data_IF_883023984005
#
_entry.id   IF_883023984005
#
_cell.length_a   1.000
_cell.length_b   1.000
_cell.length_c   1.000
_cell.angle_alpha   90.00
_cell.angle_beta   90.00
_cell.angle_gamma   90.00
#
_symmetry.space_group_name_H-M   'P 1'
#
loop_
_entity.id
_entity.type
_entity.pdbx_description
1 polymer ?
#
# COMPACT_ATOMS: atom_id res chain seq x y z
N UNK A 1 -15.66 9.00 12.61
CA UNK A 1 -14.45 8.37 13.32
C UNK A 1 -14.12 7.32 13.15
N UNK A 2 -13.72 6.15 11.68
CA UNK A 2 -13.48 5.13 11.53
C UNK A 2 -12.78 4.08 11.88
N UNK A 3 -12.68 3.77 12.72
CA UNK A 3 -11.71 2.42 13.17
C UNK A 3 -10.23 2.31 12.36
N UNK A 4 -9.30 2.99 12.99
CA UNK A 4 -7.52 2.48 13.08
C UNK A 4 -7.82 1.50 13.70
N UNK A 5 -7.80 0.52 12.92
CA UNK A 5 -7.53 -0.87 13.69
C UNK A 5 -5.92 -1.45 13.64
N UNK A 6 -5.76 -1.02 15.38
CA UNK A 6 -3.84 0.05 15.67
C UNK A 6 -3.26 -0.70 14.84
N UNK A 7 -2.07 -0.32 14.71
CA UNK A 7 -1.11 -0.54 13.39
C UNK A 7 0.19 -0.67 13.79
N UNK A 8 0.20 -1.52 15.33
CA UNK A 8 0.93 -1.93 16.25
C UNK A 8 0.95 -3.26 15.89
N UNK A 9 2.15 -4.05 15.60
CA UNK A 9 2.69 -5.36 15.56
C UNK A 9 3.55 -5.65 16.47
N UNK A 10 2.80 -7.18 17.08
CA UNK A 10 3.62 -7.76 17.40
C UNK A 10 5.24 -8.34 17.02
N UNK A 11 6.27 -8.63 17.96
CA UNK A 11 7.28 -9.57 17.12
C UNK A 11 7.28 -10.41 16.78
N UNK A 12 6.29 -11.62 17.13
CA UNK A 12 6.01 -12.81 16.91
C UNK A 12 5.27 -13.36 15.98
N UNK A 13 4.06 -12.13 15.72
CA UNK A 13 3.15 -11.88 14.51
C UNK A 13 4.08 -11.37 13.25
N UNK A 14 4.73 -10.41 13.38
CA UNK A 14 5.79 -10.00 12.09
C UNK A 14 6.61 -11.62 11.72
N UNK A 15 7.26 -12.02 12.35
CA UNK A 15 8.00 -13.55 12.54
C UNK A 15 7.16 -14.51 11.75
N UNK A 16 5.86 -14.82 12.00
CA UNK A 16 4.78 -15.64 11.23
C UNK A 16 4.67 -15.32 10.34
N UNK A 17 4.52 -13.60 9.91
CA UNK A 17 4.64 -13.36 8.67
C UNK A 17 5.41 -13.22 7.92
N UNK A 18 6.77 -12.80 8.01
CA UNK A 18 7.49 -13.08 7.44
C UNK A 18 8.53 -14.24 7.06
N UNK A 19 7.92 -15.43 8.03
CA UNK A 19 8.65 -16.77 8.00
C UNK A 19 9.95 -16.67 8.33
N UNK A 20 10.09 -16.02 9.56
CA UNK A 20 11.62 -15.78 10.24
C UNK A 20 11.49 -16.16 11.50
N UNK A 21 12.59 -16.57 12.05
CA UNK A 21 12.67 -16.61 13.90
C UNK A 21 12.23 -15.25 14.52
N UNK A 22 11.61 -15.43 15.52
CA UNK A 22 11.53 -14.13 16.36
C UNK A 22 12.63 -13.35 16.66
N UNK A 23 13.57 -14.15 16.92
CA UNK A 23 14.66 -13.09 17.53
C UNK A 23 15.48 -12.78 16.50
N UNK A 24 15.17 -13.42 15.15
CA UNK A 24 15.72 -12.46 13.76
C UNK A 24 14.77 -11.05 13.49
N UNK A 25 13.55 -11.42 13.61
CA UNK A 25 12.85 -10.35 13.20
C UNK A 25 12.93 -9.21 14.29
N UNK A 26 13.49 -9.25 15.56
CA UNK A 26 13.50 -8.53 16.89
C UNK A 26 15.04 -8.08 16.22
N UNK A 27 15.65 -8.24 15.72
CA UNK A 27 17.23 -7.53 15.70
C UNK A 27 17.09 -6.78 14.55
N UNK A 28 16.08 -7.35 13.54
CA UNK A 28 15.92 -6.28 12.50
C UNK A 28 14.99 -4.82 12.75
N UNK A 29 13.84 -5.19 13.88
CA UNK A 29 13.19 -3.74 13.85
C UNK A 29 14.03 -3.15 15.21
N UNK A 30 14.77 -3.90 15.67
CA UNK A 30 15.89 -2.81 16.77
C UNK A 30 16.76 -1.96 15.21
N UNK A 31 17.25 -2.70 14.53
CA UNK A 31 17.59 -1.76 13.13
C UNK A 31 16.89 -0.76 12.69
N UNK A 32 15.50 -1.07 12.50
CA UNK A 32 14.97 -0.36 11.95
C UNK A 32 14.23 1.03 12.96
N UNK A 33 14.56 0.50 13.89
CA UNK A 33 14.02 1.82 15.14
C UNK A 33 15.13 2.56 15.60
N UNK A 34 16.32 2.31 15.71
CA UNK A 34 17.30 2.89 15.30
C UNK A 34 17.35 3.78 13.96
N UNK A 35 17.25 3.51 13.25
CA UNK A 35 17.19 4.62 12.08
C UNK A 35 16.05 5.24 11.66
N UNK A 36 15.29 4.93 12.73
CA UNK A 36 13.75 6.17 12.72
C UNK A 36 12.78 5.55 12.17
N UNK A 37 12.67 4.48 11.57
CA UNK A 37 11.47 3.95 10.88
C UNK A 37 10.26 3.30 11.40
N UNK A 38 10.31 2.31 12.84
CA UNK A 38 9.93 2.22 13.44
C UNK A 38 9.68 2.98 15.08
N UNK A 39 8.72 2.36 15.37
CA UNK A 39 8.63 3.14 17.28
C UNK A 39 8.07 1.68 18.25
N UNK A 40 8.42 1.21 18.89
CA UNK A 40 8.35 0.36 19.54
C UNK A 40 7.77 0.96 20.88
N UNK A 41 6.38 0.50 21.28
CA UNK A 41 5.40 0.83 22.59
C UNK A 41 5.96 0.04 24.03
N UNK A 42 6.77 0.92 24.60
CA UNK A 42 7.48 0.19 25.81
C UNK A 42 6.39 -0.28 26.40
N UNK A 43 5.06 0.06 26.48
CA UNK A 43 4.10 -1.33 27.59
C UNK A 43 3.79 -2.42 26.73
N UNK A 44 3.28 -2.03 25.46
CA UNK A 44 2.76 -3.44 24.45
C UNK A 44 3.78 -3.93 24.31
N UNK A 45 5.47 -3.44 24.19
CA UNK A 45 6.39 -4.07 22.93
C UNK A 45 5.86 -4.46 21.44
N UNK A 46 4.95 -3.64 21.45
CA UNK A 46 4.34 -3.87 19.66
C UNK A 46 5.22 -2.59 18.80
N UNK A 47 5.13 -3.24 18.20
CA UNK A 47 6.50 -1.79 16.34
C UNK A 47 5.47 -1.29 15.83
N UNK A 48 4.95 0.03 15.64
CA UNK A 48 4.54 0.87 14.53
C UNK A 48 5.31 1.45 13.27
N UNK A 49 4.52 1.61 12.61
CA UNK A 49 5.92 2.84 11.54
C UNK A 49 5.65 4.24 12.50
N UNK A 50 6.80 4.62 12.17
CA UNK A 50 7.42 5.86 12.66
C UNK A 50 7.29 6.95 11.75
N UNK A 51 7.06 8.52 11.94
CA UNK A 51 6.92 9.58 10.73
C UNK A 51 8.24 9.33 9.88
N UNK A 52 9.55 8.71 10.12
CA UNK A 52 10.79 8.72 10.06
C UNK A 52 10.04 7.77 8.60
N UNK A 53 9.84 6.77 8.68
CA UNK A 53 8.85 5.79 7.28
C UNK A 53 8.25 6.52 6.55
N UNK A 54 7.52 7.40 7.14
CA UNK A 54 6.40 8.18 6.22
C UNK A 54 7.23 9.22 5.35
N UNK A 55 8.07 10.03 5.95
CA UNK A 55 8.92 10.71 5.36
C UNK A 55 9.75 10.16 4.11
N UNK A 56 9.99 9.45 4.62
CA UNK A 56 10.84 8.48 3.27
C UNK A 56 9.81 7.74 2.09
N UNK A 57 9.01 7.43 2.39
CA UNK A 57 7.97 7.10 1.70
C UNK A 57 7.30 8.75 0.50
N UNK A 58 7.37 9.37 1.25
CA UNK A 58 6.90 10.88 0.70
C UNK A 58 8.19 11.58 0.02
N UNK A 59 8.88 11.00 0.10
CA UNK A 59 10.62 11.34 -0.75
C UNK A 59 10.81 11.10 -1.90
N UNK A 60 10.46 9.60 -1.40
CA UNK A 60 10.52 8.41 -2.80
C UNK A 60 9.21 8.19 -3.72
N UNK A 61 8.21 9.09 -3.76
CA UNK A 61 7.30 9.13 -4.32
C UNK A 61 7.23 10.57 -5.46
N UNK A 62 8.13 11.25 -4.45
CA UNK A 62 8.29 12.20 -5.55
C UNK A 62 9.31 11.97 -6.50
N UNK A 63 10.12 11.14 -6.65
CA UNK A 63 11.03 11.28 -7.67
C UNK A 63 9.97 10.17 -8.77
N UNK A 64 8.89 9.46 -8.81
CA UNK A 64 8.74 8.41 -9.79
C UNK A 64 7.12 9.31 -9.31
N UNK A 65 6.26 10.37 -9.85
CA UNK A 65 4.93 11.01 -9.62
C UNK A 65 4.09 10.00 -10.32
N UNK A 66 3.91 9.00 -10.60
CA UNK A 66 3.46 8.24 -11.51
C UNK A 66 1.44 8.79 -10.95
N UNK A 67 1.22 8.65 -10.50
CA UNK A 67 -0.11 8.90 -9.92
C UNK A 67 -0.44 10.37 -10.45
N UNK A 68 0.42 11.50 -10.16
CA UNK A 68 0.01 12.77 -10.40
C UNK A 68 0.26 13.14 -12.08
N UNK A 69 1.37 12.20 -13.21
CA UNK A 69 1.66 12.16 -14.42
C UNK A 69 0.29 11.62 -14.76
N UNK A 70 -0.11 10.30 -14.47
CA UNK A 70 -1.41 10.20 -14.99
C UNK A 70 -2.72 10.29 -14.66
N UNK A 71 -2.86 10.99 -13.87
CA UNK A 71 -4.22 11.56 -12.66
C UNK A 71 -5.02 12.41 -14.42
N UNK A 72 -4.11 13.38 -15.40
CA UNK A 72 -5.38 13.55 -16.13
C UNK A 72 -5.63 12.59 -17.06
N UNK A 73 -4.80 11.82 -17.74
CA UNK A 73 -5.91 10.89 -18.38
C UNK A 73 -6.57 10.05 -17.73
N UNK A 74 -6.77 9.55 -16.68
CA UNK A 74 -7.22 8.71 -15.91
C UNK A 74 -8.75 9.63 -15.86
N UNK A 75 -8.61 10.59 -15.24
CA UNK A 75 -9.81 11.43 -15.68
C UNK A 75 -10.52 11.64 -16.82
N UNK A 76 -9.58 12.04 -18.12
CA UNK A 76 -10.41 11.93 -19.65
C UNK A 76 -11.47 10.45 -19.70
N UNK A 77 -10.44 9.25 -19.23
CA UNK A 77 -10.71 8.16 -19.47
C UNK A 77 -12.79 7.99 -18.77
N UNK A 78 -12.54 8.08 -17.70
CA UNK A 78 -13.08 8.47 -16.74
C UNK A 78 -14.62 9.32 -17.25
N UNK A 79 -14.41 10.58 -17.78
CA UNK A 79 -15.41 11.14 -18.16
C UNK A 79 -15.79 10.89 -19.76
N UNK A 80 -14.65 10.36 -20.92
CA UNK A 80 -15.47 9.51 -21.73
C UNK A 80 -16.15 8.35 -21.75
N UNK A 81 -15.66 7.29 -20.28
CA UNK A 81 -16.60 6.00 -20.02
C UNK A 81 -18.02 6.52 -19.64
N UNK A 82 -17.91 8.10 -18.25
CA UNK A 82 -19.01 7.68 -17.50
C UNK A 82 -18.90 6.80 -16.48
N UNK A 83 -17.97 6.42 -16.78
CA UNK A 83 -17.52 5.23 -15.07
C UNK A 83 -16.26 5.47 -14.33
N UNK A 84 -16.20 4.75 -13.37
CA UNK A 84 -15.39 4.38 -12.80
C UNK A 84 -14.02 4.23 -13.43
N UNK A 85 -12.86 4.99 -13.21
CA UNK A 85 -11.68 4.38 -14.26
C UNK A 85 -10.65 4.59 -12.82
N UNK A 86 -9.85 3.03 -13.05
CA UNK A 86 -8.53 3.25 -12.41
C UNK A 86 -7.24 3.22 -13.09
N UNK A 87 -6.13 3.78 -12.16
CA UNK A 87 -4.92 3.49 -12.32
C UNK A 87 -4.06 1.88 -11.95
N UNK A 88 -3.45 1.10 -12.16
CA UNK A 88 -3.21 0.06 -11.86
C UNK A 88 -1.63 -0.14 -12.03
N UNK A 89 -0.64 -0.41 -11.03
CA UNK A 89 0.88 -0.80 -11.25
C UNK A 89 1.05 -2.20 -11.33
N UNK A 90 1.74 -2.91 -12.31
CA UNK A 90 2.40 -4.30 -11.81
C UNK A 90 3.79 -4.23 -10.73
N UNK A 91 3.30 -5.10 -9.92
CA UNK A 91 4.62 -5.83 -9.17
C UNK A 91 5.46 -6.46 -9.18
N UNK A 92 6.64 -6.61 -10.51
CA UNK A 92 7.31 -7.64 -10.87
C UNK A 92 7.95 -8.82 -9.34
N UNK A 93 7.92 -8.30 -8.15
CA UNK A 93 8.46 -8.78 -7.26
C UNK A 93 7.11 -9.79 -6.43
N UNK A 94 6.10 -8.90 -6.76
CA UNK A 94 4.87 -9.57 -5.75
C UNK A 94 4.33 -10.64 -6.87
N UNK A 95 4.30 -10.31 -8.18
CA UNK A 95 3.77 -10.88 -9.18
C UNK A 95 1.78 -10.67 -9.25
N UNK A 96 1.85 -9.53 -8.78
CA UNK A 96 0.30 -9.12 -8.51
C UNK A 96 0.50 -7.09 -8.77
N UNK A 97 -1.13 -6.70 -8.80
CA UNK A 97 -1.42 -6.18 -9.67
C UNK A 97 -1.63 -4.98 -7.93
N UNK A 98 -2.04 -3.33 -8.26
CA UNK A 98 -2.01 -2.68 -6.84
C UNK A 98 -3.01 -1.32 -7.70
N UNK A 99 -3.77 -1.26 -7.04
CA UNK A 99 -4.33 0.09 -7.62
C UNK A 99 -4.03 1.25 -6.73
N UNK A 100 -3.57 2.33 -7.64
CA UNK A 100 -2.80 3.52 -7.16
C UNK A 100 -3.51 5.08 -7.10
N UNK A 101 -4.77 4.42 -7.88
CA UNK A 101 -5.58 5.95 -8.25
C UNK A 101 -6.92 5.33 -8.64
N UNK A 102 -8.54 5.83 -7.78
CA UNK A 102 -9.63 6.08 -8.69
C UNK A 102 -9.84 7.37 -9.00
N UNK A 103 -10.76 7.42 -10.31
CA UNK A 103 -11.62 8.21 -10.63
C UNK A 103 -12.88 8.18 -10.57
N UNK A 104 -13.75 8.16 -9.06
CA UNK A 104 -14.83 7.71 -9.49
C UNK A 104 -15.89 8.53 -10.69
N UNK A 105 -16.73 7.37 -10.79
CA UNK A 105 -18.08 7.97 -11.17
C UNK A 105 -18.81 9.02 -11.01
N UNK A 106 -19.61 9.61 -11.74
CA UNK A 106 -21.13 10.25 -11.28
C UNK A 106 -22.10 9.11 -10.75
N UNK A 107 -22.51 7.94 -10.96
CA UNK A 107 -23.44 7.51 -10.45
C UNK A 107 -23.76 6.88 -8.96
N UNK A 108 -24.58 6.57 -8.77
CA UNK A 108 -24.93 5.93 -7.88
C UNK A 108 -24.74 4.58 -7.05
N UNK A 109 -24.59 3.74 -8.70
CA UNK A 109 -24.02 2.15 -8.45
C UNK A 109 -22.28 2.14 -8.80
N UNK A 110 -21.84 2.07 -7.94
CA UNK A 110 -19.89 1.89 -8.15
C UNK A 110 -19.67 0.58 -7.36
N UNK A 111 -18.67 -0.05 -8.44
CA UNK A 111 -17.46 -0.52 -7.76
C UNK A 111 -16.10 -0.29 -7.10
N UNK A 112 -15.88 -0.66 -6.35
CA UNK A 112 -14.71 0.23 -5.67
C UNK A 112 -13.67 -0.53 -5.67
N UNK A 113 -12.48 -0.88 -6.02
CA UNK A 113 -11.51 -1.56 -5.62
C UNK A 113 -10.73 -0.95 -4.86
N UNK A 114 -9.49 -1.53 -3.90
CA UNK A 114 -9.01 -1.22 -2.78
C UNK A 114 -7.88 -0.78 -3.52
N UNK A 115 -7.19 0.42 -2.64
CA UNK A 115 -6.21 1.20 -2.99
C UNK A 115 -5.27 0.92 -2.02
N UNK A 116 -4.37 0.73 -2.94
CA UNK A 116 -2.72 0.41 -2.09
C UNK A 116 -2.35 -0.92 -1.61
N UNK A 117 -3.47 -1.97 -1.79
CA UNK A 117 -3.21 -3.76 -1.88
C UNK A 117 -2.91 -4.23 -2.81
N UNK A 118 -1.84 -5.40 -2.57
CA UNK A 118 -1.68 -6.15 -3.64
C UNK A 118 -2.44 -7.04 -3.87
N UNK A 119 -2.68 -7.17 -5.30
CA UNK A 119 -4.11 -8.12 -5.82
C UNK A 119 -3.75 -8.91 -6.63
N UNK A 120 -3.97 -10.85 -6.57
CA UNK A 120 -3.45 -11.28 -7.83
C UNK A 120 -3.76 -10.93 -9.11
N UNK A 121 -3.24 -11.46 -9.82
CA UNK A 121 -3.33 -11.11 -11.16
C UNK A 121 -4.72 -11.23 -12.17
N UNK A 122 -5.24 -12.51 -11.59
CA UNK A 122 -6.90 -13.11 -12.01
C UNK A 122 -7.89 -12.36 -11.15
N UNK A 123 -7.60 -11.63 -10.43
CA UNK A 123 -8.93 -11.09 -9.84
C UNK A 123 -9.66 -9.62 -9.91
N UNK A 124 -8.85 -8.74 -11.32
CA UNK A 124 -9.44 -7.22 -11.75
C UNK A 124 -8.73 -7.80 -13.00
N UNK A 125 -10.27 -6.94 -14.12
CA UNK A 125 -9.50 -6.69 -15.06
C UNK A 125 -7.93 -6.02 -15.80
N UNK A 126 -7.50 -5.11 -14.51
CA UNK A 126 -5.97 -4.81 -14.88
C UNK A 126 -5.20 -5.76 -14.54
N UNK A 127 -5.29 -7.27 -13.49
CA UNK A 127 -4.35 -7.98 -13.76
C UNK A 127 -4.64 -8.73 -14.82
N UNK A 128 -5.56 -9.29 -15.55
CA UNK A 128 -5.92 -9.95 -16.83
C UNK A 128 -5.35 -8.95 -17.84
N UNK A 129 -5.39 -7.95 -17.66
CA UNK A 129 -4.12 -7.25 -19.03
C UNK A 129 -2.92 -7.16 -18.88
N UNK A 130 -2.02 -7.67 -17.66
CA UNK A 130 -0.90 -7.95 -17.81
C UNK A 130 -0.90 -9.25 -18.02
N UNK A 131 -1.37 -10.04 -18.17
CA UNK A 131 -1.14 -11.45 -18.97
C UNK A 131 -1.13 -12.02 -20.16
#
# INVERSE_FOLDING_TARGET
MADHEAIDFGVRELAAAVGMAPSTVHRSLGALEEEGLVDSDPESGRYRLSLGFYRLALKGSRRTPLRELARPFVLETARAAGESCYLAVYGELQLAVMHLLEVPSLKSLQVRARLHEWQPLTSSAAGLAVL
#
